data_IF_471736930909
#
_entry.id   IF_471736930909
#
_cell.length_a   1.000
_cell.length_b   1.000
_cell.length_c   1.000
_cell.angle_alpha   90.00
_cell.angle_beta   90.00
_cell.angle_gamma   90.00
#
_symmetry.space_group_name_H-M   'P 1'
#
loop_
_entity.id
_entity.type
_entity.pdbx_description
1 polymer ?
#
# COMPACT_ATOMS: atom_id res chain seq x y z
N UNK A 1 1.21 -17.93 9.57
CA UNK A 1 1.66 -17.47 8.25
C UNK A 1 0.47 -17.18 7.38
N UNK A 2 0.70 -16.46 6.27
CA UNK A 2 -0.33 -16.05 5.31
C UNK A 2 -1.32 -15.07 5.92
N UNK A 3 -1.04 -13.82 5.78
CA UNK A 3 -1.91 -12.78 6.25
C UNK A 3 -2.29 -11.84 5.11
N UNK A 4 -3.56 -11.78 4.81
CA UNK A 4 -4.03 -10.96 3.71
C UNK A 4 -4.25 -9.51 4.17
N UNK A 5 -4.07 -9.28 5.44
CA UNK A 5 -4.25 -7.99 6.01
C UNK A 5 -2.96 -7.51 6.66
N UNK A 6 -2.86 -6.22 6.83
CA UNK A 6 -1.77 -5.59 7.50
C UNK A 6 -2.29 -4.92 8.73
N UNK A 7 -1.52 -4.97 9.79
CA UNK A 7 -1.87 -4.31 11.04
C UNK A 7 -0.84 -3.24 11.35
N UNK A 8 0.02 -3.01 10.39
CA UNK A 8 1.06 -2.05 10.50
C UNK A 8 1.16 -1.28 9.20
N UNK A 9 1.82 -0.16 9.23
CA UNK A 9 2.11 0.60 8.05
C UNK A 9 3.61 0.78 8.04
N UNK A 10 4.19 0.94 6.89
CA UNK A 10 5.61 1.11 6.77
C UNK A 10 6.02 2.47 7.30
N UNK A 11 7.08 2.48 8.06
CA UNK A 11 7.59 3.70 8.62
C UNK A 11 8.43 4.43 7.57
N UNK A 12 8.90 3.68 6.61
CA UNK A 12 9.68 4.23 5.52
C UNK A 12 8.83 4.37 4.26
N UNK A 13 8.64 5.61 3.78
CA UNK A 13 7.97 5.87 2.50
C UNK A 13 8.74 5.24 1.33
N UNK A 14 8.03 4.77 0.34
CA UNK A 14 8.62 4.19 -0.84
C UNK A 14 8.70 5.23 -1.93
N UNK A 15 9.59 5.05 -2.92
CA UNK A 15 9.55 5.86 -4.10
C UNK A 15 8.51 5.26 -5.05
N UNK A 16 7.69 6.10 -5.63
CA UNK A 16 6.62 5.64 -6.53
C UNK A 16 7.18 4.99 -7.77
N UNK A 17 8.31 5.46 -8.19
CA UNK A 17 9.04 4.94 -9.32
C UNK A 17 9.44 3.48 -9.11
N UNK A 18 9.25 2.97 -7.91
CA UNK A 18 9.65 1.60 -7.59
C UNK A 18 8.41 0.75 -7.26
N UNK A 19 7.25 1.31 -7.44
CA UNK A 19 6.01 0.63 -7.10
C UNK A 19 5.30 0.22 -8.36
N UNK A 20 4.84 -1.01 -8.39
CA UNK A 20 4.13 -1.51 -9.54
C UNK A 20 2.64 -1.23 -9.42
N UNK A 21 2.06 -1.53 -8.26
CA UNK A 21 0.60 -1.46 -8.03
C UNK A 21 0.31 -1.62 -6.55
N UNK A 22 -0.96 -1.45 -6.14
CA UNK A 22 -1.35 -1.61 -4.76
C UNK A 22 -2.62 -2.44 -4.63
N UNK A 23 -2.95 -2.75 -3.40
CA UNK A 23 -4.16 -3.42 -3.05
C UNK A 23 -4.86 -2.62 -1.95
N UNK A 24 -6.17 -2.49 -2.04
CA UNK A 24 -6.91 -1.74 -1.04
C UNK A 24 -7.35 -2.65 0.09
N UNK A 25 -6.79 -2.45 1.24
CA UNK A 25 -7.22 -3.16 2.42
C UNK A 25 -8.30 -2.37 3.10
N UNK A 26 -9.44 -2.97 3.25
CA UNK A 26 -10.53 -2.32 3.87
C UNK A 26 -10.48 -2.53 5.38
N UNK A 27 -10.85 -1.50 6.12
CA UNK A 27 -10.93 -1.53 7.56
C UNK A 27 -12.18 -2.36 7.93
N UNK A 28 -12.97 -2.61 6.92
CA UNK A 28 -14.15 -3.42 7.01
C UNK A 28 -13.77 -4.90 7.19
N UNK A 29 -12.83 -5.37 6.38
CA UNK A 29 -12.43 -6.78 6.40
C UNK A 29 -11.20 -7.02 7.24
N UNK A 30 -10.38 -6.02 7.35
CA UNK A 30 -9.16 -6.12 8.11
C UNK A 30 -9.25 -5.18 9.29
N UNK A 31 -8.36 -5.33 10.27
CA UNK A 31 -8.38 -4.48 11.48
C UNK A 31 -8.25 -3.01 11.14
N UNK A 32 -7.41 -2.69 10.21
CA UNK A 32 -7.17 -1.32 9.83
C UNK A 32 -7.26 -1.20 8.34
N UNK A 33 -7.18 0.01 7.85
CA UNK A 33 -7.08 0.23 6.45
C UNK A 33 -5.62 0.51 6.15
N UNK A 34 -5.00 -0.35 5.38
CA UNK A 34 -3.60 -0.20 4.99
C UNK A 34 -3.44 -0.59 3.55
N UNK A 35 -3.10 0.34 2.70
CA UNK A 35 -2.92 0.02 1.29
C UNK A 35 -1.66 -0.80 1.10
N UNK A 36 -1.77 -1.92 0.40
CA UNK A 36 -0.64 -2.78 0.24
C UNK A 36 0.01 -2.47 -1.06
N UNK A 37 1.17 -1.94 -0.97
CA UNK A 37 1.97 -1.58 -2.09
C UNK A 37 2.79 -2.76 -2.52
N UNK A 38 2.97 -2.89 -3.76
CA UNK A 38 3.83 -3.90 -4.27
C UNK A 38 4.90 -3.24 -5.14
N UNK A 39 6.15 -3.55 -4.87
CA UNK A 39 7.23 -2.92 -5.57
C UNK A 39 7.56 -3.65 -6.82
N UNK A 40 8.52 -3.16 -7.58
CA UNK A 40 8.95 -3.85 -8.79
C UNK A 40 9.63 -5.17 -8.43
N UNK A 41 10.12 -5.28 -7.19
CA UNK A 41 10.65 -6.54 -6.70
C UNK A 41 9.50 -7.47 -6.35
N UNK A 42 8.30 -6.91 -6.37
CA UNK A 42 7.10 -7.65 -6.12
C UNK A 42 6.85 -7.88 -4.67
N UNK A 43 7.56 -7.18 -3.83
CA UNK A 43 7.44 -7.28 -2.42
C UNK A 43 6.16 -6.59 -1.97
N UNK A 44 5.57 -7.07 -0.89
CA UNK A 44 4.37 -6.48 -0.34
C UNK A 44 4.73 -5.50 0.77
N UNK A 45 4.26 -4.28 0.66
CA UNK A 45 4.54 -3.24 1.63
C UNK A 45 3.21 -2.70 2.15
N UNK A 46 3.06 -2.59 3.42
CA UNK A 46 1.84 -2.06 4.01
C UNK A 46 2.03 -0.57 4.21
N UNK A 47 1.28 0.25 3.54
CA UNK A 47 1.47 1.68 3.67
C UNK A 47 0.26 2.35 4.26
N UNK A 48 0.49 3.45 4.97
CA UNK A 48 -0.58 4.22 5.58
C UNK A 48 -1.35 5.04 4.55
N UNK A 49 -2.63 4.66 4.30
CA UNK A 49 -3.52 5.36 3.36
C UNK A 49 -3.68 6.84 3.69
N UNK A 50 -3.39 7.20 4.93
CA UNK A 50 -3.51 8.58 5.36
C UNK A 50 -2.29 9.40 4.91
N UNK A 51 -1.25 8.74 4.45
CA UNK A 51 -0.01 9.41 4.06
C UNK A 51 -0.15 10.11 2.73
N UNK A 52 0.31 11.34 2.69
CA UNK A 52 0.24 12.19 1.52
C UNK A 52 0.95 11.56 0.31
N UNK A 53 2.05 10.84 0.54
CA UNK A 53 2.77 10.19 -0.56
C UNK A 53 1.94 9.04 -1.13
N UNK A 54 1.16 8.42 -0.26
CA UNK A 54 0.30 7.32 -0.62
C UNK A 54 -0.85 7.81 -1.50
N UNK A 55 -1.31 9.03 -1.24
CA UNK A 55 -2.37 9.64 -2.06
C UNK A 55 -1.89 9.74 -3.49
N UNK A 56 -0.67 10.25 -3.65
CA UNK A 56 -0.06 10.42 -4.96
C UNK A 56 0.15 9.08 -5.62
N UNK A 57 0.69 8.15 -4.85
CA UNK A 57 0.95 6.81 -5.32
C UNK A 57 -0.33 6.14 -5.78
N UNK A 58 -1.35 6.18 -4.92
CA UNK A 58 -2.61 5.59 -5.23
C UNK A 58 -3.24 6.11 -6.50
N UNK A 59 -3.19 7.40 -6.70
CA UNK A 59 -3.80 7.98 -7.86
C UNK A 59 -3.04 7.57 -9.11
N UNK A 60 -1.73 7.48 -8.99
CA UNK A 60 -0.88 7.11 -10.10
C UNK A 60 -1.01 5.62 -10.45
N UNK A 61 -1.13 4.80 -9.43
CA UNK A 61 -1.26 3.35 -9.61
C UNK A 61 -2.69 2.97 -10.04
N UNK A 62 -3.66 3.80 -9.68
CA UNK A 62 -5.08 3.58 -10.02
C UNK A 62 -5.32 3.87 -11.51
N UNK A 63 -4.36 4.55 -12.10
CA UNK A 63 -4.41 4.93 -13.50
C UNK A 63 -4.16 3.75 -14.41
N UNK A 64 -3.53 2.73 -13.90
CA UNK A 64 -3.18 1.62 -14.72
C UNK A 64 -3.58 0.32 -14.04
#
# INVERSE_FOLDING_TARGET
ARKSCCLKYTKRPLPLKRIKSYTIQSNEACNIKAIIFTTKKGRKICANPNEKWVQKAMKHLDKK
#
